data_IF_147104730297
#
_entry.id   IF_147104730297
#
_cell.length_a   1.000
_cell.length_b   1.000
_cell.length_c   1.000
_cell.angle_alpha   90.00
_cell.angle_beta   90.00
_cell.angle_gamma   90.00
#
_symmetry.space_group_name_H-M   'P 1'
#
loop_
_entity.id
_entity.type
_entity.pdbx_description
1 polymer ?
#
# COMPACT_ATOMS: atom_id res chain seq x y z
N UNK A 1 -15.98 6.87 -8.60
CA UNK A 1 -14.63 6.74 -7.86
C UNK A 1 -13.82 5.55 -7.78
N UNK A 2 -14.48 4.27 -7.33
CA UNK A 2 -13.77 3.09 -7.47
C UNK A 2 -13.89 2.76 -8.92
N UNK A 3 -14.32 2.77 -10.13
CA UNK A 3 -14.10 2.50 -11.42
C UNK A 3 -12.77 3.29 -11.85
N UNK A 4 -13.04 5.01 -11.51
CA UNK A 4 -12.25 5.82 -12.14
C UNK A 4 -10.69 5.56 -11.86
N UNK A 5 -10.27 5.00 -10.30
CA UNK A 5 -9.00 4.35 -9.81
C UNK A 5 -8.70 3.10 -10.38
N UNK A 6 -10.04 2.54 -10.91
CA UNK A 6 -9.48 1.01 -11.07
C UNK A 6 -9.20 1.03 -13.15
N UNK A 7 -9.97 1.99 -14.02
CA UNK A 7 -9.64 2.14 -14.84
C UNK A 7 -8.05 2.85 -14.82
N UNK A 8 -7.93 3.48 -14.30
CA UNK A 8 -6.67 4.58 -14.44
C UNK A 8 -5.35 3.71 -13.60
N UNK A 9 -5.70 2.50 -12.93
CA UNK A 9 -4.69 1.22 -12.66
C UNK A 9 -4.19 0.29 -13.50
N UNK A 10 -5.64 0.06 -14.28
CA UNK A 10 -5.61 -0.92 -15.35
C UNK A 10 -4.75 -0.17 -16.91
N UNK A 11 -4.81 0.80 -16.85
CA UNK A 11 -4.02 2.04 -18.14
C UNK A 11 -2.68 1.50 -17.83
N UNK A 12 -2.15 1.67 -16.44
CA UNK A 12 -0.59 1.70 -16.68
C UNK A 12 -0.42 0.11 -15.85
N UNK A 13 -1.37 -0.79 -16.08
CA UNK A 13 -0.86 -2.39 -15.69
C UNK A 13 -0.93 -2.65 -14.29
N UNK A 14 -1.39 -2.07 -12.84
CA UNK A 14 -1.51 -1.88 -12.02
C UNK A 14 -3.02 -2.96 -11.93
N UNK A 15 -2.71 -4.03 -11.38
CA UNK A 15 -4.66 -4.58 -11.04
C UNK A 15 -4.50 -4.78 -9.60
N UNK A 16 -3.69 -4.36 -8.44
CA UNK A 16 -4.21 -4.92 -7.54
C UNK A 16 -3.62 -3.06 -6.59
N UNK A 17 -4.87 -2.23 -5.82
CA UNK A 17 -4.48 -1.89 -4.47
C UNK A 17 -5.77 -1.54 -3.68
N UNK A 18 -5.09 -1.05 -2.43
CA UNK A 18 -5.72 -0.62 -1.18
C UNK A 18 -5.47 0.71 -1.31
N UNK A 19 -6.59 1.75 -0.61
CA UNK A 19 -6.42 3.05 -0.07
C UNK A 19 -6.77 2.93 1.13
N UNK A 20 -5.84 3.24 2.77
CA UNK A 20 -6.33 2.34 4.07
C UNK A 20 -6.33 3.59 4.67
N UNK A 21 -7.96 4.51 5.30
CA UNK A 21 -7.75 5.40 5.73
C UNK A 21 -7.90 5.28 7.57
N UNK A 22 -6.68 5.66 8.74
CA UNK A 22 -7.41 5.27 9.39
C UNK A 22 -6.96 6.57 10.56
N UNK A 23 -7.90 6.83 11.36
CA UNK A 23 -8.44 7.77 12.26
C UNK A 23 -7.47 7.83 13.64
N UNK A 24 -7.75 9.07 13.96
CA UNK A 24 -7.26 8.94 15.37
C UNK A 24 -6.96 8.52 15.91
N UNK A 25 -8.59 7.81 16.16
CA UNK A 25 -8.80 6.55 17.48
C UNK A 25 -8.63 4.94 16.62
N UNK A 26 -7.79 5.08 15.42
CA UNK A 26 -7.57 3.76 15.28
C UNK A 26 -8.40 2.69 14.30
N UNK A 27 -10.06 3.70 13.89
CA UNK A 27 -10.89 3.12 13.11
C UNK A 27 -10.13 2.86 11.54
N UNK A 28 -10.49 2.20 10.96
CA UNK A 28 -10.36 1.65 9.82
C UNK A 28 -11.15 1.54 9.02
N UNK A 29 -10.83 2.56 7.38
CA UNK A 29 -11.76 2.18 6.36
C UNK A 29 -10.85 1.90 5.40
N UNK A 30 -11.39 1.03 4.58
CA UNK A 30 -10.58 0.42 3.47
C UNK A 30 -11.37 0.41 2.60
N UNK A 31 -10.77 1.37 0.85
CA UNK A 31 -10.82 0.79 -0.14
C UNK A 31 -10.04 0.08 -1.39
N UNK A 32 -10.85 -0.47 -1.85
CA UNK A 32 -9.74 -1.73 -2.23
C UNK A 32 -10.33 -2.60 -3.69
N UNK A 33 -9.98 -3.15 -4.74
CA UNK A 33 -10.14 -4.13 -5.54
C UNK A 33 -9.88 -5.69 -4.71
N UNK A 34 -9.10 -5.65 -4.03
CA UNK A 34 -8.90 -6.84 -3.22
C UNK A 34 -10.00 -7.67 -3.25
N UNK A 35 -9.86 -9.04 -2.96
CA UNK A 35 -10.82 -9.71 -2.58
C UNK A 35 -11.42 -9.25 -0.86
N UNK A 36 -12.83 -9.64 -0.92
CA UNK A 36 -13.25 -9.11 0.81
C UNK A 36 -12.60 -10.20 1.63
N UNK A 37 -11.97 -12.00 1.17
CA UNK A 37 -11.60 -12.28 1.69
C UNK A 37 -10.02 -11.89 2.41
N UNK A 38 -9.45 -11.04 1.64
CA UNK A 38 -8.38 -10.54 1.88
C UNK A 38 -8.50 -9.43 2.91
N UNK A 39 -9.26 -8.42 2.45
CA UNK A 39 -10.05 -7.37 3.64
C UNK A 39 -10.37 -7.67 5.47
N UNK A 40 -10.80 -8.91 4.92
CA UNK A 40 -10.85 -9.51 6.45
C UNK A 40 -10.31 -9.74 7.05
N UNK A 41 -8.89 -10.64 6.55
CA UNK A 41 -7.92 -11.07 7.09
C UNK A 41 -7.33 -10.20 7.71
N UNK A 42 -6.84 -8.77 6.42
CA UNK A 42 -5.89 -7.77 6.47
C UNK A 42 -6.47 -7.10 8.26
N UNK A 43 -7.69 -7.10 8.53
CA UNK A 43 -8.65 -6.19 9.30
C UNK A 43 -8.39 -7.07 10.61
N UNK A 44 -8.24 -8.62 10.81
CA UNK A 44 -8.36 -9.76 11.71
C UNK A 44 -7.10 -9.61 12.34
N UNK A 45 -6.04 -9.38 11.32
CA UNK A 45 -4.89 -9.28 11.76
C UNK A 45 -4.52 -7.63 12.20
N UNK A 46 -5.42 -6.61 12.36
CA UNK A 46 -5.18 -5.30 12.66
C UNK A 46 -4.09 -4.91 12.20
N UNK A 47 -3.21 -4.98 10.57
CA UNK A 47 -2.31 -5.17 9.95
C UNK A 47 -2.39 -4.09 9.35
N UNK A 48 -3.42 -2.55 9.78
CA UNK A 48 -3.55 -0.94 9.54
C UNK A 48 -2.86 -0.57 10.35
N UNK A 49 -2.33 -1.08 11.63
CA UNK A 49 -1.00 -0.56 12.84
C UNK A 49 0.20 -1.23 12.97
N UNK A 50 0.03 -2.79 13.09
CA UNK A 50 0.96 -3.21 12.74
C UNK A 50 1.80 -3.98 11.48
N UNK A 51 1.42 -3.19 10.54
CA UNK A 51 2.28 -3.41 9.31
C UNK A 51 3.70 -2.39 9.46
N UNK A 52 5.01 -3.05 9.35
CA UNK A 52 5.87 -2.18 8.51
C UNK A 52 5.82 -1.24 7.96
N UNK A 53 4.70 -1.03 7.17
CA UNK A 53 4.21 0.00 6.29
C UNK A 53 3.57 1.25 6.93
N UNK A 54 2.66 0.68 8.15
CA UNK A 54 2.19 1.84 8.65
C UNK A 54 2.88 2.28 9.32
N UNK A 55 3.64 1.80 10.28
CA UNK A 55 4.79 1.88 11.23
C UNK A 55 5.86 3.23 10.57
N UNK A 56 6.26 2.83 9.36
CA UNK A 56 6.99 3.82 8.36
C UNK A 56 5.91 4.91 7.85
N UNK A 57 4.58 4.70 8.08
CA UNK A 57 4.11 5.74 7.71
C UNK A 57 4.06 7.21 8.79
N UNK A 58 4.27 6.52 10.37
CA UNK A 58 3.90 7.05 11.55
C UNK A 58 4.82 8.09 11.09
N UNK A 59 6.05 7.80 11.07
CA UNK A 59 7.63 8.88 10.69
C UNK A 59 7.66 9.50 9.84
N UNK A 60 7.39 9.34 8.65
CA UNK A 60 7.45 10.04 6.97
C UNK A 60 6.30 9.79 6.28
N UNK A 61 5.93 10.73 5.33
CA UNK A 61 5.25 11.24 4.29
C UNK A 61 5.79 10.60 3.31
N UNK A 62 6.70 10.17 2.97
CA UNK A 62 7.82 9.34 1.67
C UNK A 62 7.13 8.29 1.34
N UNK A 63 6.95 8.53 -0.06
CA UNK A 63 6.42 7.25 -1.11
C UNK A 63 7.97 6.10 -0.38
N UNK A 64 6.60 4.61 0.29
CA UNK A 64 7.80 3.52 0.43
C UNK A 64 7.54 2.12 0.01
N UNK A 65 8.61 2.07 -0.94
CA UNK A 65 8.65 0.98 -1.85
C UNK A 65 8.79 -0.45 -0.75
N UNK A 66 8.28 -1.66 -0.90
CA UNK A 66 8.57 -2.66 0.17
C UNK A 66 8.46 -4.03 -0.67
N UNK A 67 8.84 -5.12 0.43
CA UNK A 67 8.78 -6.27 -0.25
C UNK A 67 8.47 -7.06 0.84
N UNK A 68 7.53 -7.62 0.74
CA UNK A 68 7.32 -8.85 1.72
C UNK A 68 7.95 -9.61 2.04
N UNK A 69 9.17 -10.22 1.69
CA UNK A 69 9.62 -11.37 1.97
C UNK A 69 10.96 -10.63 3.03
N UNK A 70 10.98 -9.19 3.30
CA UNK A 70 11.68 -8.61 4.22
C UNK A 70 10.90 -7.81 5.01
N UNK A 71 9.65 -8.70 5.49
CA UNK A 71 9.18 -7.84 6.46
C UNK A 71 9.82 -8.96 7.95
N UNK A 72 9.65 -8.19 9.18
CA UNK A 72 9.89 -8.92 10.25
C UNK A 72 8.31 -9.51 10.34
N UNK A 73 7.46 -9.17 10.20
CA UNK A 73 5.80 -9.17 10.28
C UNK A 73 5.56 -10.78 9.78
N UNK A 74 5.07 -11.72 10.08
CA UNK A 74 4.55 -13.15 9.80
C UNK A 74 3.66 -12.82 9.38
N UNK A 75 2.97 -12.07 9.95
CA UNK A 75 1.02 -12.01 9.45
C UNK A 75 1.02 -11.06 7.93
N UNK A 76 2.09 -10.67 7.73
CA UNK A 76 2.30 -9.72 6.15
C UNK A 76 2.60 -10.54 5.26
N UNK A 77 3.69 -11.70 5.83
CA UNK A 77 4.17 -12.91 4.75
C UNK A 77 3.19 -13.61 4.40
N UNK A 78 2.56 -14.38 5.58
CA UNK A 78 1.56 -15.19 4.86
C UNK A 78 0.35 -14.49 3.98
N UNK A 79 0.09 -13.35 4.37
CA UNK A 79 -1.06 -12.89 3.44
C UNK A 79 -0.66 -12.28 1.93
N UNK A 80 0.37 -11.92 2.06
CA UNK A 80 1.76 -11.84 0.96
C UNK A 80 1.18 -13.44 0.36
N UNK A 81 1.81 -14.38 0.55
CA UNK A 81 1.68 -15.48 -0.22
C UNK A 81 0.33 -16.51 -0.59
N UNK A 82 -0.52 -15.98 0.45
CA UNK A 82 -2.09 -16.20 0.19
C UNK A 82 -2.30 -15.64 -1.17
N UNK A 83 -2.14 -14.10 -1.20
CA UNK A 83 -2.95 -13.38 -2.01
C UNK A 83 -1.98 -12.76 -3.08
N UNK A 84 -1.01 -13.73 -3.63
CA UNK A 84 0.40 -13.31 -4.35
C UNK A 84 0.70 -12.23 -4.59
N UNK A 85 0.73 -11.43 -3.14
CA UNK A 85 1.59 -9.79 -3.40
C UNK A 85 3.10 -10.09 -2.89
N UNK A 86 3.88 -9.70 -3.62
CA UNK A 86 5.40 -9.68 -3.33
C UNK A 86 5.84 -8.72 -2.63
N UNK A 87 5.41 -7.29 -3.49
CA UNK A 87 5.52 -6.02 -3.26
C UNK A 87 4.85 -4.85 -3.34
N UNK A 88 5.15 -3.97 -2.74
CA UNK A 88 4.02 -2.82 -3.33
C UNK A 88 4.91 -1.31 -2.79
N UNK A 89 4.09 -0.49 -3.71
CA UNK A 89 4.70 0.68 -3.45
C UNK A 89 3.41 1.67 -2.90
N UNK A 90 3.29 2.01 -1.51
CA UNK A 90 2.64 2.64 -0.48
C UNK A 90 2.78 4.45 -0.50
N UNK A 91 2.07 5.29 -1.31
CA UNK A 91 1.77 6.68 -0.52
C UNK A 91 1.31 6.83 0.63
N UNK A 92 1.82 7.75 1.70
CA UNK A 92 1.16 8.55 2.63
C UNK A 92 1.37 9.43 3.22
N UNK A 93 -0.01 9.80 3.23
CA UNK A 93 -0.69 11.14 3.32
C UNK A 93 -1.28 11.32 4.72
N UNK A 94 -1.08 12.32 5.45
CA UNK A 94 -1.72 12.76 6.66
C UNK A 94 -2.21 14.12 6.39
N UNK A 95 -3.60 13.73 6.87
CA UNK A 95 -5.06 15.18 6.49
C UNK A 95 -5.72 15.13 7.73
N UNK A 96 -5.35 15.78 8.55
CA UNK A 96 -5.95 16.35 9.96
C UNK A 96 -5.64 15.30 10.85
N UNK A 97 -6.66 14.64 11.42
CA UNK A 97 -5.84 13.37 12.38
C UNK A 97 -5.83 12.42 11.67
N UNK A 98 -5.82 12.10 10.65
CA UNK A 98 -6.31 11.04 9.58
C UNK A 98 -4.90 10.63 8.84
N UNK A 99 -4.24 9.16 8.93
CA UNK A 99 -3.34 8.53 8.20
C UNK A 99 -3.97 7.64 6.95
N UNK A 100 -3.85 8.23 5.76
CA UNK A 100 -4.21 7.37 4.49
C UNK A 100 -2.87 7.09 4.20
N UNK A 101 -2.88 5.62 3.63
CA UNK A 101 -2.34 4.47 2.65
C UNK A 101 -2.60 4.31 1.73
N UNK A 102 -2.04 4.69 0.80
CA UNK A 102 -2.52 4.11 -0.68
C UNK A 102 -1.28 3.36 -1.39
N UNK A 103 -1.55 1.94 -1.64
CA UNK A 103 -0.66 1.02 -1.65
C UNK A 103 -1.54 0.66 -3.48
N UNK A 104 -0.18 0.46 -4.57
CA UNK A 104 -0.33 -0.77 -5.28
C UNK A 104 0.65 -1.82 -5.17
N UNK A 105 -0.02 -3.09 -5.53
CA UNK A 105 0.41 -4.27 -5.21
C UNK A 105 1.07 -4.97 -6.50
N UNK A 106 2.31 -5.69 -6.40
CA UNK A 106 2.75 -6.20 -7.42
C UNK A 106 2.83 -7.88 -7.20
N UNK A 107 2.77 -9.08 -8.03
CA UNK A 107 3.23 -10.11 -7.87
C UNK A 107 4.58 -10.29 -8.10
N UNK A 108 5.23 -9.19 -8.61
CA UNK A 108 6.66 -9.69 -8.48
C UNK A 108 7.37 -9.09 -7.61
N UNK A 109 8.74 -9.14 -7.55
CA UNK A 109 9.87 -8.59 -6.16
C UNK A 109 9.82 -6.85 -6.06
N UNK A 110 9.95 -6.83 -7.71
CA UNK A 110 10.26 -5.21 -7.98
C UNK A 110 10.01 -4.73 -9.28
N UNK A 111 8.92 -4.21 -9.90
CA UNK A 111 8.73 -4.25 -11.48
C UNK A 111 9.56 -3.47 -11.61
N UNK A 112 10.03 -3.83 -13.04
CA UNK A 112 11.33 -3.40 -13.67
C UNK A 112 11.05 -1.45 -14.31
N UNK A 113 9.37 -1.10 -14.06
CA UNK A 113 9.52 0.33 -13.86
C UNK A 113 9.90 0.99 -12.62
N UNK A 114 9.98 0.83 -11.76
CA UNK A 114 10.00 1.06 -10.22
C UNK A 114 11.74 1.00 -10.08
N UNK A 115 12.11 0.44 -10.81
CA UNK A 115 13.54 0.38 -10.78
C UNK A 115 14.03 1.40 -11.39
N UNK A 116 13.61 2.26 -12.83
CA UNK A 116 13.63 2.86 -13.53
C UNK A 116 13.19 4.55 -12.66
N UNK A 117 12.18 4.33 -12.16
CA UNK A 117 11.61 5.56 -11.22
C UNK A 117 12.95 5.66 -9.84
N UNK A 118 13.40 4.89 -9.42
CA UNK A 118 14.50 4.58 -8.56
C UNK A 118 15.76 5.69 -9.25
N UNK A 119 15.98 5.61 -10.29
CA UNK A 119 16.97 6.66 -11.12
C UNK A 119 16.06 7.79 -11.26
N UNK A 120 14.97 8.39 -11.38
CA UNK A 120 14.33 10.10 -11.13
C UNK A 120 14.65 10.58 -9.96
N UNK A 121 15.53 11.33 -9.73
CA UNK A 121 15.64 12.20 -8.08
C UNK A 121 14.46 12.73 -8.26
N UNK A 122 13.83 12.93 -7.43
CA UNK A 122 12.68 13.47 -6.76
C UNK A 122 12.73 14.75 -7.55
N UNK A 123 12.18 15.49 -8.70
CA UNK A 123 11.78 16.86 -8.92
C UNK A 123 10.75 16.99 -8.51
N UNK A 124 10.62 17.83 -7.13
CA UNK A 124 9.52 18.56 -6.54
C UNK A 124 9.13 19.74 -7.68
N UNK A 125 8.79 19.65 -8.66
CA UNK A 125 7.91 20.63 -9.43
C UNK A 125 6.83 21.28 -8.39
N UNK A 126 7.48 22.04 -7.60
CA UNK A 126 6.41 23.29 -7.16
C UNK A 126 5.86 24.01 -8.26
N UNK A 127 4.85 24.14 -8.99
CA UNK A 127 4.28 24.99 -9.93
C UNK A 127 3.08 25.57 -8.99
#
# INVERSE_FOLDING_TARGET
>A
MKEVITEYLNSIKINDYSIIVVNAINEVSIQTNMSEAWRTAFISKKLYIHSDIFLKAKERILPCLWNACDSDNNDVKMLSDKYNIRSGLSFVMKIKSETIIFTLYFSEKIPTLLIAMKRIKPVCYIM
#
